data_IF_140222847472
#
_entry.id   IF_140222847472
#
_cell.length_a   1.000
_cell.length_b   1.000
_cell.length_c   1.000
_cell.angle_alpha   90.00
_cell.angle_beta   90.00
_cell.angle_gamma   90.00
#
_symmetry.space_group_name_H-M   'P 1'
#
loop_
_entity.id
_entity.type
_entity.pdbx_description
1 polymer ?
#
# COMPACT_ATOMS: atom_id res chain seq x y z
N UNK A 1 65.15 15.66 58.66
CA UNK A 1 64.72 16.26 57.94
C UNK A 1 64.52 15.39 56.53
N UNK A 2 63.44 15.18 56.48
CA UNK A 2 63.18 14.20 55.26
C UNK A 2 62.12 14.99 54.82
N UNK A 3 62.56 15.04 53.12
CA UNK A 3 62.06 15.26 52.09
C UNK A 3 60.93 14.66 51.92
N UNK A 4 59.44 14.97 51.60
CA UNK A 4 58.36 14.31 51.08
C UNK A 4 58.47 14.36 49.76
N UNK A 5 58.80 13.53 48.47
CA UNK A 5 58.35 13.90 47.31
C UNK A 5 57.18 13.35 46.46
N UNK A 6 56.46 14.35 46.35
CA UNK A 6 54.82 14.14 46.06
C UNK A 6 55.54 14.29 44.88
N UNK A 7 54.69 12.83 44.01
CA UNK A 7 54.83 12.54 42.94
C UNK A 7 53.25 12.59 42.31
N UNK A 8 52.68 13.71 41.21
CA UNK A 8 51.47 13.90 41.22
C UNK A 8 51.52 13.42 39.61
N UNK A 9 50.35 12.23 39.81
CA UNK A 9 50.36 11.18 38.37
C UNK A 9 49.16 12.27 37.90
N UNK A 10 49.39 12.64 36.87
CA UNK A 10 48.04 13.50 35.62
C UNK A 10 47.97 12.04 35.11
N UNK A 11 46.71 11.82 35.33
CA UNK A 11 46.15 10.80 34.33
C UNK A 11 45.54 11.18 33.13
N UNK A 12 45.90 11.27 31.89
CA UNK A 12 45.67 11.64 30.55
C UNK A 12 44.40 10.88 30.63
N UNK A 13 43.03 11.38 30.73
CA UNK A 13 41.86 10.49 29.83
C UNK A 13 41.85 11.47 28.12
N UNK A 14 42.97 10.22 27.45
CA UNK A 14 42.17 10.54 26.05
C UNK A 14 40.76 9.96 25.81
N UNK A 15 40.07 11.02 26.08
CA UNK A 15 38.51 10.83 25.24
C UNK A 15 38.44 10.70 23.89
N UNK A 16 38.65 9.01 23.87
CA UNK A 16 38.56 8.97 21.79
C UNK A 16 37.23 9.36 21.80
N UNK A 17 37.08 10.29 20.86
CA UNK A 17 36.12 10.81 19.87
C UNK A 17 35.64 10.04 18.99
N UNK A 18 34.88 8.96 19.36
CA UNK A 18 34.95 8.04 18.28
C UNK A 18 33.30 8.94 17.43
N UNK A 19 34.08 9.30 16.44
CA UNK A 19 32.81 10.22 15.45
C UNK A 19 31.71 8.76 14.96
N UNK A 20 31.03 9.05 15.44
CA UNK A 20 29.55 8.23 15.23
C UNK A 20 29.51 8.28 13.54
N UNK A 21 29.21 7.50 13.05
CA UNK A 21 29.45 6.98 11.51
C UNK A 21 28.09 6.96 11.10
N UNK A 22 27.90 8.02 10.14
CA UNK A 22 26.29 8.31 9.82
C UNK A 22 26.30 8.03 8.27
N UNK A 23 25.75 8.05 7.36
CA UNK A 23 24.84 8.03 6.31
C UNK A 23 24.31 9.08 5.83
N UNK A 24 24.60 9.80 5.23
CA UNK A 24 23.68 11.21 4.68
C UNK A 24 23.04 11.07 3.40
N UNK A 25 22.14 11.18 3.37
CA UNK A 25 21.03 11.03 1.91
C UNK A 25 20.31 12.36 2.00
N UNK A 26 20.86 13.16 0.65
CA UNK A 26 20.34 14.03 -0.10
C UNK A 26 18.93 14.09 -0.94
N UNK A 27 18.08 14.51 -0.77
CA UNK A 27 16.88 14.09 -1.51
C UNK A 27 16.49 15.46 -2.49
N UNK A 28 16.68 15.27 -3.76
CA UNK A 28 16.53 16.76 -4.35
C UNK A 28 15.30 16.73 -5.23
N UNK A 29 13.98 17.96 -5.23
CA UNK A 29 12.87 17.72 -5.97
C UNK A 29 12.97 18.77 -6.98
N UNK A 30 13.05 18.48 -8.36
CA UNK A 30 13.34 19.28 -9.42
C UNK A 30 12.54 19.87 -9.95
N UNK A 31 10.68 19.90 -9.24
CA UNK A 31 9.75 20.33 -9.74
C UNK A 31 9.53 21.27 -8.84
N UNK A 32 8.43 22.34 -9.74
CA UNK A 32 8.19 23.71 -9.25
C UNK A 32 7.25 23.57 -8.07
N UNK A 33 6.63 22.68 -7.28
CA UNK A 33 5.59 22.04 -6.46
C UNK A 33 6.50 21.33 -4.62
N UNK A 34 6.60 21.67 -3.90
CA UNK A 34 6.71 21.01 -2.70
C UNK A 34 6.04 19.14 -2.91
N UNK A 35 6.91 18.56 -2.22
CA UNK A 35 7.01 17.14 -1.94
C UNK A 35 6.69 16.61 -0.08
N UNK A 36 5.28 16.09 -0.41
CA UNK A 36 5.67 16.14 0.99
C UNK A 36 5.64 14.89 1.16
N UNK A 37 5.97 13.89 2.38
CA UNK A 37 5.77 12.70 2.91
C UNK A 37 6.40 11.84 1.49
N UNK A 38 6.81 12.20 0.87
CA UNK A 38 6.99 11.01 -0.61
C UNK A 38 8.16 9.88 0.26
N UNK A 39 7.82 8.49 -0.13
CA UNK A 39 8.95 7.45 0.27
C UNK A 39 10.14 7.39 -0.25
N UNK A 40 10.72 7.51 0.68
CA UNK A 40 12.60 7.42 -0.19
C UNK A 40 12.76 6.20 0.22
N UNK A 41 13.91 5.26 -0.77
CA UNK A 41 14.84 3.88 -0.55
C UNK A 41 16.09 4.36 -0.28
N UNK A 42 16.59 3.50 0.75
CA UNK A 42 18.08 3.43 0.55
C UNK A 42 18.42 1.88 1.10
N UNK A 43 19.16 1.22 0.04
CA UNK A 43 19.65 -0.33 -0.03
C UNK A 43 20.20 -0.19 1.71
N UNK A 44 20.06 -1.10 2.36
CA UNK A 44 20.00 -1.20 3.62
C UNK A 44 21.52 -2.16 3.60
N UNK A 45 22.04 -3.02 2.77
CA UNK A 45 23.48 -3.27 2.27
C UNK A 45 24.53 -1.78 2.44
N UNK A 46 24.28 -0.90 1.72
CA UNK A 46 25.11 0.39 1.55
C UNK A 46 24.90 0.98 3.17
N UNK A 47 23.46 1.34 3.58
CA UNK A 47 23.17 1.36 5.15
C UNK A 47 24.54 0.84 6.26
N UNK A 48 24.45 -0.59 6.30
CA UNK A 48 25.08 -1.36 7.00
C UNK A 48 26.46 -1.24 6.86
N UNK A 49 26.94 -1.16 5.41
CA UNK A 49 28.48 -1.03 5.02
C UNK A 49 29.02 0.29 5.35
N UNK A 50 28.46 1.05 5.16
CA UNK A 50 28.66 2.90 5.42
C UNK A 50 29.17 2.60 7.08
N UNK A 51 28.01 2.02 7.56
CA UNK A 51 28.09 1.95 9.60
C UNK A 51 29.16 1.26 10.30
N UNK A 52 29.37 0.65 9.61
CA UNK A 52 29.84 -1.10 9.82
C UNK A 52 29.08 -1.61 10.67
N UNK A 53 27.72 -1.82 10.90
CA UNK A 53 26.87 -1.97 11.73
C UNK A 53 26.52 -3.97 11.35
N UNK A 54 26.21 -4.56 12.10
CA UNK A 54 25.94 -5.94 12.35
C UNK A 54 24.57 -6.11 11.58
N UNK A 55 24.19 -7.33 11.04
CA UNK A 55 22.72 -7.08 10.06
C UNK A 55 21.54 -6.58 11.55
N UNK A 56 22.23 -7.09 12.86
CA UNK A 56 20.85 -7.04 14.09
C UNK A 56 21.10 -5.78 14.66
N UNK A 57 21.97 -4.79 13.99
CA UNK A 57 21.79 -3.53 14.78
C UNK A 57 20.82 -2.33 14.82
N UNK A 58 20.18 -1.81 15.35
CA UNK A 58 19.03 -0.68 15.28
C UNK A 58 19.96 0.39 14.88
N UNK A 59 18.76 0.89 13.92
CA UNK A 59 19.42 2.45 13.31
C UNK A 59 18.18 3.58 13.83
N UNK A 60 18.49 4.75 13.59
CA UNK A 60 17.42 5.88 13.17
C UNK A 60 17.62 6.89 12.49
N UNK A 61 16.48 6.96 11.77
CA UNK A 61 16.55 8.09 10.59
C UNK A 61 16.44 9.61 10.98
N UNK A 62 16.92 10.44 10.78
CA UNK A 62 17.30 11.71 11.87
C UNK A 62 16.68 12.84 10.45
N UNK A 63 15.86 13.97 10.49
CA UNK A 63 15.81 14.91 9.41
C UNK A 63 16.71 16.32 9.89
N UNK A 64 16.81 16.85 9.40
CA UNK A 64 17.90 18.09 9.17
C UNK A 64 17.52 18.94 10.85
N UNK A 65 16.77 18.77 11.90
CA UNK A 65 16.48 19.16 13.17
C UNK A 65 16.80 18.12 14.13
N UNK A 66 17.03 16.80 13.05
CA UNK A 66 17.52 15.69 14.83
C UNK A 66 16.73 14.61 15.14
N UNK A 67 15.20 15.17 14.46
CA UNK A 67 13.94 14.45 15.24
C UNK A 67 13.77 12.60 14.06
N UNK A 68 13.84 12.01 14.97
CA UNK A 68 13.73 10.47 14.66
C UNK A 68 12.56 10.91 13.40
N UNK A 69 12.39 10.27 11.95
CA UNK A 69 10.98 9.87 11.42
C UNK A 69 10.96 8.06 11.44
N UNK A 70 9.47 7.96 11.10
CA UNK A 70 9.38 6.71 11.30
C UNK A 70 10.45 6.09 9.88
N UNK A 71 10.57 4.70 9.82
CA UNK A 71 11.07 4.06 8.71
C UNK A 71 10.53 2.68 9.25
N UNK A 72 11.28 2.10 7.98
CA UNK A 72 10.65 0.98 7.72
C UNK A 72 12.21 -0.01 7.25
N UNK A 73 12.14 -1.24 7.70
CA UNK A 73 12.94 -2.14 6.85
C UNK A 73 12.26 -2.86 5.51
N UNK A 74 12.31 -3.03 4.50
CA UNK A 74 11.22 -3.63 3.28
C UNK A 74 12.02 -5.20 3.31
N UNK A 75 10.96 -5.94 3.04
CA UNK A 75 11.40 -7.68 2.86
C UNK A 75 12.64 -7.90 1.50
N UNK A 76 12.69 -6.89 0.86
CA UNK A 76 13.81 -6.62 -0.40
C UNK A 76 15.16 -5.70 -0.08
N UNK A 77 15.21 -5.63 1.72
CA UNK A 77 16.55 -5.12 1.72
C UNK A 77 16.48 -3.48 1.71
N UNK A 78 15.67 -2.75 1.80
CA UNK A 78 15.93 -1.39 1.92
C UNK A 78 14.98 -0.91 2.72
N UNK A 79 15.91 0.74 3.45
CA UNK A 79 15.47 1.26 4.44
C UNK A 79 14.72 2.24 3.99
N UNK A 80 13.18 2.11 4.05
CA UNK A 80 12.30 3.26 3.40
C UNK A 80 11.92 4.32 4.68
N UNK A 81 11.84 5.83 4.18
CA UNK A 81 11.59 6.63 5.34
C UNK A 81 10.80 8.02 4.68
N UNK A 82 9.91 8.86 5.28
CA UNK A 82 9.17 9.81 4.41
C UNK A 82 10.42 11.07 4.39
N UNK A 83 9.93 11.78 3.65
CA UNK A 83 10.95 13.02 2.93
C UNK A 83 9.96 13.92 2.53
N UNK A 84 10.09 15.00 2.66
CA UNK A 84 9.07 16.52 2.39
C UNK A 84 10.28 17.19 2.07
N UNK A 85 10.26 17.88 0.46
CA UNK A 85 11.24 18.71 -0.06
C UNK A 85 10.35 19.94 -0.59
N UNK A 86 10.97 20.98 -0.44
CA UNK A 86 10.05 22.13 -0.96
C UNK A 86 10.21 22.34 -2.61
N UNK A 87 10.00 22.91 -3.26
CA UNK A 87 9.96 23.50 -4.41
C UNK A 87 11.38 23.58 -5.23
N UNK A 88 11.63 23.05 -6.34
CA UNK A 88 12.94 23.38 -7.09
C UNK A 88 14.42 23.03 -5.63
N UNK A 89 14.19 22.50 -4.96
CA UNK A 89 15.31 22.17 -3.63
C UNK A 89 15.82 20.92 -3.38
N UNK A 90 16.38 20.75 -2.40
CA UNK A 90 17.07 19.82 -1.86
C UNK A 90 16.71 19.69 -0.11
N UNK A 91 16.68 18.45 0.27
CA UNK A 91 16.81 17.83 1.87
C UNK A 91 17.52 17.09 2.51
N UNK A 92 18.40 16.99 3.72
CA UNK A 92 19.07 16.27 4.15
C UNK A 92 18.69 15.46 4.90
N UNK A 93 18.88 14.04 5.21
CA UNK A 93 18.21 13.31 6.05
C UNK A 93 19.80 12.77 6.28
N UNK A 94 19.94 12.08 8.03
CA UNK A 94 20.71 11.06 8.31
C UNK A 94 20.36 9.76 8.85
N UNK A 95 20.99 8.58 8.69
CA UNK A 95 21.06 7.27 9.24
C UNK A 95 21.86 7.50 10.14
N UNK A 96 21.72 6.85 10.88
CA UNK A 96 23.17 6.65 11.93
C UNK A 96 22.29 5.03 13.09
N UNK A 97 23.30 4.66 13.83
CA UNK A 97 22.99 3.78 14.73
C UNK A 97 22.41 4.27 15.86
N UNK A 98 21.16 3.79 16.42
CA UNK A 98 20.08 4.26 17.20
C UNK A 98 19.25 3.47 17.87
N UNK A 99 18.76 3.62 18.65
CA UNK A 99 17.32 3.23 19.11
C UNK A 99 16.28 3.76 19.03
N UNK A 100 15.76 3.02 17.61
CA UNK A 100 13.98 3.73 17.64
C UNK A 100 13.20 4.44 18.66
N UNK A 101 12.33 4.97 18.26
CA UNK A 101 10.96 5.81 18.36
C UNK A 101 10.10 4.61 18.21
N UNK A 102 8.63 4.29 18.87
CA UNK A 102 7.76 3.88 18.36
C UNK A 102 6.59 5.04 17.57
N UNK A 103 6.28 4.25 16.32
CA UNK A 103 5.61 5.45 15.29
C UNK A 103 4.40 4.48 15.00
N UNK A 104 3.14 5.30 14.20
CA UNK A 104 2.15 4.87 14.18
C UNK A 104 2.21 3.87 12.92
N UNK A 105 0.90 2.70 12.66
CA UNK A 105 1.31 1.86 11.44
C UNK A 105 0.32 2.64 10.81
N UNK A 106 1.07 3.39 9.39
CA UNK A 106 -0.10 3.91 8.58
C UNK A 106 -0.15 3.17 7.16
N UNK A 107 0.46 1.89 7.39
CA UNK A 107 0.35 1.44 6.48
C UNK A 107 -0.19 -0.20 6.20
N UNK A 108 -1.18 -1.48 6.41
CA UNK A 108 -1.42 -2.35 6.89
C UNK A 108 -2.18 -3.21 5.97
N UNK A 109 -2.55 -4.36 6.17
CA UNK A 109 -3.58 -5.35 5.21
C UNK A 109 -3.36 -6.77 6.02
N UNK A 110 -4.33 -7.63 5.61
CA UNK A 110 -4.58 -9.33 5.78
C UNK A 110 -5.67 -9.59 4.55
N UNK A 111 -5.31 -11.38 5.01
CA UNK A 111 -6.64 -11.82 4.19
C UNK A 111 -7.56 -11.59 5.38
N UNK A 112 -8.87 -11.65 5.31
CA UNK A 112 -10.36 -11.49 6.14
C UNK A 112 -10.91 -12.63 5.92
N UNK A 113 -10.77 -13.80 6.04
CA UNK A 113 -11.32 -15.10 5.97
C UNK A 113 -12.99 -15.32 6.17
N UNK A 114 -13.20 -14.50 7.58
CA UNK A 114 -14.77 -13.78 7.89
C UNK A 114 -15.35 -12.97 6.80
N UNK A 115 -14.67 -12.63 5.96
CA UNK A 115 -15.03 -11.97 4.70
C UNK A 115 -14.81 -11.87 3.42
N UNK A 116 -14.76 -13.74 3.72
CA UNK A 116 -14.88 -14.99 2.23
C UNK A 116 -13.28 -14.68 1.62
N UNK A 117 -12.50 -14.69 2.54
CA UNK A 117 -10.92 -14.61 1.92
C UNK A 117 -10.75 -13.46 1.32
N UNK A 118 -11.06 -12.17 1.53
CA UNK A 118 -10.85 -11.19 0.52
C UNK A 118 -9.42 -10.68 1.36
N UNK A 119 -8.31 -10.32 0.41
CA UNK A 119 -7.36 -9.76 0.41
C UNK A 119 -7.62 -8.15 0.70
N UNK A 120 -7.26 -7.39 1.76
CA UNK A 120 -7.55 -6.21 1.93
C UNK A 120 -6.66 -5.21 2.25
N UNK A 121 -5.70 -4.22 2.02
CA UNK A 121 -4.88 -3.54 2.26
C UNK A 121 -5.20 -2.21 2.47
N UNK A 122 -4.56 -1.15 3.17
CA UNK A 122 -4.95 0.60 3.59
C UNK A 122 -3.51 1.25 4.02
N UNK A 123 -3.38 2.29 3.96
CA UNK A 123 -2.70 3.47 4.11
C UNK A 123 -3.74 4.69 4.91
N UNK A 124 -3.08 5.37 5.71
CA UNK A 124 -3.79 6.85 6.09
C UNK A 124 -4.69 7.27 5.03
N UNK A 125 -4.76 7.26 3.62
CA UNK A 125 -5.59 7.69 2.55
C UNK A 125 -6.58 7.17 2.23
N UNK A 126 -5.91 6.07 1.83
CA UNK A 126 -7.26 5.18 0.67
C UNK A 126 -6.99 3.37 1.17
N UNK A 127 -8.16 2.82 0.89
CA UNK A 127 -8.02 1.47 1.34
C UNK A 127 -8.48 0.61 -0.10
N UNK A 128 -8.02 -0.48 -0.29
CA UNK A 128 -8.08 -1.38 -1.59
C UNK A 128 -8.27 -2.96 -1.14
N UNK A 129 -8.98 -3.61 -2.05
CA UNK A 129 -9.80 -4.86 -1.54
C UNK A 129 -9.03 -5.64 -2.99
N UNK A 130 -8.95 -7.14 -2.79
CA UNK A 130 -8.85 -8.02 -4.27
C UNK A 130 -9.71 -9.35 -3.65
N UNK A 131 -10.96 -9.48 -3.96
CA UNK A 131 -11.66 -10.21 -3.99
C UNK A 131 -11.18 -11.76 -3.93
N UNK A 132 -11.53 -12.55 -2.42
CA UNK A 132 -11.42 -14.06 -2.05
C UNK A 132 -11.45 -14.51 -2.77
N UNK A 133 -10.87 -16.13 -2.80
CA UNK A 133 -11.61 -17.39 -3.31
C UNK A 133 -12.96 -17.42 -3.02
N UNK A 134 -13.26 -17.62 -2.03
CA UNK A 134 -14.27 -17.93 -1.13
C UNK A 134 -15.92 -16.75 -1.96
N UNK A 135 -15.65 -15.87 -2.28
CA UNK A 135 -16.22 -15.03 -2.45
C UNK A 135 -16.99 -14.70 -4.20
N UNK A 136 -15.55 -15.44 -4.74
CA UNK A 136 -15.84 -15.76 -6.43
C UNK A 136 -16.50 -17.17 -6.67
N UNK A 137 -16.46 -17.96 -5.53
CA UNK A 137 -16.86 -19.17 -5.90
C UNK A 137 -17.97 -19.14 -6.03
N UNK A 138 -18.92 -18.43 -4.77
CA UNK A 138 -20.23 -18.10 -4.85
C UNK A 138 -20.79 -17.17 -5.90
N UNK A 139 -20.43 -16.85 -6.96
CA UNK A 139 -20.70 -16.63 -8.67
C UNK A 139 -20.36 -14.94 -8.48
N UNK A 140 -19.85 -14.13 -7.55
CA UNK A 140 -19.34 -12.91 -7.51
C UNK A 140 -17.76 -13.02 -7.96
N UNK A 141 -17.87 -11.86 -9.55
CA UNK A 141 -16.72 -11.65 -9.91
C UNK A 141 -16.35 -10.23 -9.54
N UNK A 142 -14.73 -10.34 -9.64
CA UNK A 142 -14.24 -8.58 -9.52
C UNK A 142 -12.90 -9.33 -9.39
N UNK A 143 -12.13 -9.25 -11.04
CA UNK A 143 -10.63 -9.31 -11.52
C UNK A 143 -9.55 -8.17 -11.30
N UNK A 144 -10.67 -7.02 -10.67
CA UNK A 144 -9.52 -5.95 -10.39
C UNK A 144 -9.65 -5.43 -9.12
N UNK A 145 -9.15 -4.50 -8.89
CA UNK A 145 -9.01 -3.84 -7.40
C UNK A 145 -10.55 -3.04 -7.05
N UNK A 146 -10.48 -3.53 -6.07
CA UNK A 146 -12.18 -2.70 -5.13
C UNK A 146 -11.14 -1.29 -4.40
N UNK A 147 -11.96 -0.22 -3.96
CA UNK A 147 -11.57 1.15 -3.35
C UNK A 147 -12.47 1.69 -2.18
N UNK A 148 -11.75 1.26 -1.05
CA UNK A 148 -12.44 2.66 -0.04
C UNK A 148 -11.89 3.58 -0.08
N UNK A 149 -12.90 4.81 0.19
CA UNK A 149 -12.30 6.25 0.42
C UNK A 149 -12.27 6.26 2.06
N UNK A 150 -11.47 7.02 2.41
CA UNK A 150 -11.16 7.58 3.73
C UNK A 150 -10.87 8.72 4.41
N UNK A 151 -12.15 9.30 5.46
CA UNK A 151 -12.06 10.65 5.64
C UNK A 151 -11.18 10.99 7.17
N UNK A 152 -11.22 9.84 8.00
CA UNK A 152 -10.63 9.95 9.04
C UNK A 152 -8.93 9.22 8.83
N UNK A 153 -7.85 10.02 8.66
CA UNK A 153 -6.56 9.32 8.36
C UNK A 153 -5.62 8.86 9.33
N UNK A 154 -6.31 8.94 10.99
CA UNK A 154 -5.67 8.68 12.09
C UNK A 154 -5.50 7.06 12.39
N UNK A 155 -6.34 6.50 12.15
CA UNK A 155 -6.41 4.83 12.36
C UNK A 155 -7.03 3.85 11.31
N UNK A 156 -6.67 2.80 11.00
CA UNK A 156 -7.07 1.72 10.26
C UNK A 156 -8.84 1.85 10.18
N UNK A 157 -9.57 1.30 9.12
CA UNK A 157 -10.84 1.25 8.81
C UNK A 157 -11.32 -0.29 8.54
N UNK A 158 -10.60 -0.49 8.15
CA UNK A 158 -10.96 -2.08 7.31
C UNK A 158 -11.32 -2.84 8.60
N UNK A 159 -10.08 -3.15 9.62
CA UNK A 159 -10.59 -3.93 10.89
C UNK A 159 -11.93 -3.72 11.41
N UNK A 160 -12.13 -2.16 11.49
CA UNK A 160 -13.72 -1.93 12.09
C UNK A 160 -14.87 -2.17 11.48
N UNK A 161 -14.69 -2.04 10.14
CA UNK A 161 -15.65 -2.45 9.43
C UNK A 161 -16.26 -3.63 8.71
N UNK A 162 -15.04 -4.51 8.95
CA UNK A 162 -15.50 -6.19 8.79
C UNK A 162 -15.78 -6.54 9.95
N UNK A 163 -14.95 -6.26 11.41
CA UNK A 163 -15.51 -6.81 12.37
C UNK A 163 -17.43 -6.29 12.86
N UNK A 164 -17.74 -5.09 12.51
CA UNK A 164 -18.96 -4.96 12.53
C UNK A 164 -20.31 -5.75 12.09
N UNK A 165 -19.80 -5.53 10.17
CA UNK A 165 -20.25 -6.54 9.41
C UNK A 165 -20.45 -8.29 10.11
N UNK A 166 -19.26 -8.75 10.29
CA UNK A 166 -19.36 -10.61 10.42
C UNK A 166 -19.64 -10.50 12.10
N UNK A 167 -19.85 -9.75 12.35
CA UNK A 167 -20.55 -9.68 14.24
C UNK A 167 -21.61 -10.54 14.61
N UNK A 168 -21.56 -11.92 14.81
CA UNK A 168 -22.60 -13.07 15.19
C UNK A 168 -23.45 -13.08 15.71
N UNK A 169 -23.41 -11.60 16.85
CA UNK A 169 -24.80 -12.01 17.26
C UNK A 169 -25.20 -10.64 17.11
N UNK A 170 -24.82 -9.36 16.47
CA UNK A 170 -25.55 -8.97 15.23
C UNK A 170 -25.94 -9.27 14.27
N UNK A 171 -25.75 -10.07 13.79
CA UNK A 171 -26.18 -10.79 11.94
C UNK A 171 -27.21 -11.91 12.58
N UNK A 172 -26.99 -12.68 14.22
CA UNK A 172 -28.33 -13.26 14.71
C UNK A 172 -29.49 -12.11 15.08
N UNK A 173 -29.51 -11.06 15.60
CA UNK A 173 -30.40 -9.73 15.85
C UNK A 173 -31.08 -9.45 15.11
N UNK A 174 -30.17 -8.98 13.74
CA UNK A 174 -30.75 -8.49 12.28
C UNK A 174 -31.63 -9.60 12.05
N UNK A 175 -31.19 -10.53 11.96
CA UNK A 175 -32.28 -11.94 11.30
C UNK A 175 -33.29 -12.12 12.39
N UNK A 176 -33.22 -12.04 13.03
CA UNK A 176 -34.69 -11.91 13.89
C UNK A 176 -35.64 -10.98 13.63
N UNK A 177 -34.33 -9.41 13.71
CA UNK A 177 -35.43 -8.30 13.70
C UNK A 177 -36.20 -8.07 11.92
N UNK A 178 -35.32 -8.79 10.89
CA UNK A 178 -36.05 -8.89 9.94
C UNK A 178 -37.46 -9.23 9.89
N UNK A 179 -37.73 -10.85 10.73
CA UNK A 179 -38.78 -11.15 11.11
C UNK A 179 -39.95 -10.23 11.59
N UNK A 180 -39.51 -10.14 12.50
CA UNK A 180 -40.60 -9.23 13.70
C UNK A 180 -40.95 -7.80 13.63
N UNK A 181 -39.34 -7.28 13.44
CA UNK A 181 -39.70 -5.54 13.27
C UNK A 181 -38.48 -5.19 12.04
N UNK A 182 -39.48 -5.30 10.36
CA UNK A 182 -38.77 -4.54 9.35
C UNK A 182 -38.03 -3.40 9.35
N UNK A 183 -38.41 -2.48 10.20
CA UNK A 183 -37.94 -1.17 9.81
C UNK A 183 -37.14 -0.93 10.99
N UNK A 184 -36.97 -1.65 12.03
CA UNK A 184 -35.71 -1.74 13.09
C UNK A 184 -34.83 -2.70 12.77
N UNK A 185 -34.36 -3.42 11.53
CA UNK A 185 -33.71 -4.06 10.89
C UNK A 185 -33.20 -3.04 10.26
N UNK A 186 -33.92 -2.52 8.99
CA UNK A 186 -33.67 -1.41 7.85
C UNK A 186 -32.49 -0.86 8.41
N UNK A 187 -33.08 -0.02 9.83
CA UNK A 187 -32.08 1.00 10.52
C UNK A 187 -31.06 0.17 11.39
N UNK A 188 -30.50 -0.84 11.63
CA UNK A 188 -29.58 -1.24 11.85
C UNK A 188 -28.27 -1.89 11.08
N UNK A 189 -29.59 -2.04 9.30
CA UNK A 189 -28.56 -2.50 8.48
C UNK A 189 -27.95 -1.27 8.18
N UNK A 190 -28.26 -0.05 7.75
CA UNK A 190 -27.24 0.78 7.46
C UNK A 190 -26.51 1.59 8.41
N UNK A 191 -26.64 1.40 9.91
CA UNK A 191 -25.64 1.19 10.89
C UNK A 191 -24.49 0.52 10.92
N UNK A 192 -24.60 -0.51 9.97
CA UNK A 192 -23.61 -1.69 10.11
C UNK A 192 -22.98 -1.53 8.52
N UNK A 193 -23.69 -1.19 7.92
CA UNK A 193 -23.19 -1.23 6.20
C UNK A 193 -21.97 -0.34 5.95
N UNK A 194 -21.07 -0.81 5.66
CA UNK A 194 -19.81 0.19 5.36
C UNK A 194 -19.74 0.65 4.15
N UNK A 195 -21.20 0.31 2.91
CA UNK A 195 -21.37 1.53 1.90
C UNK A 195 -22.04 2.62 2.59
N UNK A 196 -21.95 3.06 3.68
CA UNK A 196 -22.56 4.19 4.11
C UNK A 196 -21.33 5.00 5.10
N UNK A 197 -20.91 6.27 4.52
CA UNK A 197 -19.79 6.98 5.20
C UNK A 197 -20.56 7.15 7.04
N UNK A 198 -19.45 6.89 7.93
CA UNK A 198 -19.73 6.53 9.42
C UNK A 198 -19.43 7.34 9.96
N UNK A 199 -18.28 8.97 9.19
CA UNK A 199 -17.57 9.42 9.63
C UNK A 199 -16.07 8.85 9.36
N UNK A 200 -15.46 7.59 8.81
CA UNK A 200 -14.62 6.95 8.52
C UNK A 200 -14.03 6.58 7.50
N UNK A 201 -15.16 6.94 6.27
CA UNK A 201 -14.88 6.46 5.19
C UNK A 201 -15.81 5.16 4.59
N UNK A 202 -15.37 5.25 3.34
CA UNK A 202 -16.65 3.71 3.19
C UNK A 202 -16.08 3.24 1.71
N UNK A 203 -16.75 1.80 1.70
CA UNK A 203 -16.41 1.29 0.36
C UNK A 203 -17.73 1.64 -0.98
N UNK A 204 -17.90 2.83 -1.32
CA UNK A 204 -18.48 3.13 -2.33
C UNK A 204 -18.20 3.18 -4.03
N UNK A 205 -17.42 1.66 -4.13
CA UNK A 205 -17.33 1.50 -5.81
C UNK A 205 -17.69 0.25 -5.94
N UNK A 206 -18.26 -0.32 -7.23
CA UNK A 206 -18.52 -1.40 -7.78
C UNK A 206 -17.42 -1.73 -9.13
N UNK A 207 -16.52 -2.96 -8.21
CA UNK A 207 -16.03 -3.75 -9.44
C UNK A 207 -16.52 -4.45 -10.36
N UNK A 208 -17.52 -5.27 -10.13
CA UNK A 208 -18.09 -6.11 -11.41
C UNK A 208 -17.07 -7.51 -11.72
N UNK A 209 -17.36 -7.85 -13.00
CA UNK A 209 -16.24 -8.62 -14.02
C UNK A 209 -15.85 -7.60 -14.76
N UNK A 210 -14.97 -7.21 -14.29
CA UNK A 210 -14.11 -5.96 -15.07
C UNK A 210 -12.65 -5.60 -14.18
N UNK A 211 -11.57 -4.86 -14.42
CA UNK A 211 -10.27 -4.56 -13.88
C UNK A 211 -11.05 -3.46 -12.51
N UNK A 212 -11.79 -3.56 -12.49
CA UNK A 212 -12.49 -2.62 -11.45
C UNK A 212 -11.43 -1.33 -11.29
N UNK A 213 -10.62 -0.87 -10.32
CA UNK A 213 -9.97 0.71 -9.75
C UNK A 213 -8.57 0.28 -10.60
N UNK A 214 -8.47 -0.50 -11.54
CA UNK A 214 -7.58 -0.97 -12.39
C UNK A 214 -6.31 -1.37 -11.84
N UNK A 215 -6.22 -2.65 -12.84
CA UNK A 215 -4.97 -3.61 -12.76
C UNK A 215 -4.64 -4.17 -13.92
N UNK A 216 -3.62 -4.38 -14.55
CA UNK A 216 -3.23 -4.95 -15.84
C UNK A 216 -3.61 -6.13 -16.09
N UNK A 217 -3.85 -7.09 -17.39
CA UNK A 217 -4.60 -8.18 -17.63
C UNK A 217 -3.91 -8.46 -19.03
N UNK A 218 -3.80 -9.61 -19.59
CA UNK A 218 -3.44 -9.80 -21.26
C UNK A 218 -4.49 -9.37 -22.11
N UNK A 219 -4.40 -9.06 -23.34
CA UNK A 219 -5.25 -9.31 -24.30
C UNK A 219 -4.78 -10.30 -25.37
N UNK A 220 -5.68 -11.12 -25.80
CA UNK A 220 -5.84 -12.35 -26.97
C UNK A 220 -6.89 -11.86 -27.80
N UNK A 221 -6.59 -11.78 -28.84
CA UNK A 221 -7.43 -11.71 -30.05
C UNK A 221 -8.73 -10.15 -29.58
N UNK A 222 -8.20 -9.46 -28.95
CA UNK A 222 -9.02 -8.44 -28.61
C UNK A 222 -10.30 -8.70 -27.73
N UNK A 223 -9.54 -9.73 -27.15
CA UNK A 223 -10.19 -10.15 -25.86
C UNK A 223 -9.58 -10.22 -24.78
N UNK A 224 -9.76 -9.66 -23.32
CA UNK A 224 -8.97 -9.67 -22.37
C UNK A 224 -9.32 -10.80 -21.51
N UNK A 225 -7.99 -11.18 -21.23
CA UNK A 225 -7.93 -12.54 -20.44
C UNK A 225 -8.07 -11.54 -18.95
N UNK A 226 -9.38 -12.48 -18.25
CA UNK A 226 -9.48 -11.72 -16.63
C UNK A 226 -8.91 -13.02 -15.73
N UNK A 227 -8.10 -12.65 -15.00
CA UNK A 227 -7.69 -14.16 -14.50
C UNK A 227 -9.25 -13.95 -13.00
N UNK A 228 -9.16 -15.13 -12.71
CA UNK A 228 -10.48 -16.00 -11.89
C UNK A 228 -9.82 -15.21 -10.66
N UNK A 229 -9.38 -15.72 -9.74
CA UNK A 229 -9.12 -14.98 -8.46
C UNK A 229 -7.40 -15.65 -7.80
N UNK A 230 -6.88 -14.82 -6.99
CA UNK A 230 -5.83 -15.27 -6.54
C UNK A 230 -6.07 -16.70 -5.75
N UNK A 231 -5.00 -18.04 -6.12
CA UNK A 231 -4.41 -18.93 -5.40
C UNK A 231 -4.18 -19.06 -4.02
N UNK A 232 -3.03 -18.25 -4.00
CA UNK A 232 -2.51 -17.74 -2.40
C UNK A 232 -2.05 -16.32 -2.54
N UNK A 233 -1.55 -16.08 -0.97
CA UNK A 233 -1.12 -14.98 -0.90
C UNK A 233 0.03 -14.86 0.11
N UNK A 234 0.77 -14.42 0.17
CA UNK A 234 2.17 -13.90 0.79
C UNK A 234 2.13 -12.53 1.30
N UNK A 235 1.76 -11.87 2.18
CA UNK A 235 2.11 -10.96 2.87
C UNK A 235 3.79 -10.49 2.64
N UNK A 236 4.33 -9.23 2.83
CA UNK A 236 6.22 -9.18 2.49
C UNK A 236 5.87 -8.10 3.28
N UNK A 237 5.32 -7.31 3.24
CA UNK A 237 5.93 -6.09 4.05
C UNK A 237 4.59 -5.73 4.94
N UNK A 238 4.28 -5.24 6.24
CA UNK A 238 3.28 -5.10 6.70
C UNK A 238 3.48 -4.31 7.79
N UNK A 239 4.11 -2.98 7.58
CA UNK A 239 4.61 -2.20 8.66
C UNK A 239 4.21 -0.53 8.61
N UNK A 240 5.56 0.42 8.87
CA UNK A 240 4.82 1.50 9.32
C UNK A 240 4.55 2.28 8.23
N UNK A 241 5.15 2.34 7.18
CA UNK A 241 5.26 2.74 6.00
C UNK A 241 4.40 2.32 4.50
N UNK A 242 4.92 0.81 5.10
CA UNK A 242 4.72 0.16 3.60
C UNK A 242 4.19 -0.74 3.69
N UNK A 243 2.89 -1.43 2.97
CA UNK A 243 2.69 -2.77 3.29
C UNK A 243 2.59 -2.87 1.20
N UNK A 244 3.27 -4.79 1.52
CA UNK A 244 3.18 -5.31 0.47
C UNK A 244 3.01 -6.72 0.27
N UNK A 245 2.35 -7.21 -0.33
CA UNK A 245 1.59 -8.26 -1.21
C UNK A 245 1.68 -9.07 -1.91
N UNK A 246 2.09 -10.63 -2.01
CA UNK A 246 2.48 -11.15 -3.68
C UNK A 246 0.99 -12.07 -3.53
N UNK A 247 0.31 -11.92 -4.62
CA UNK A 247 -1.04 -13.07 -5.09
C UNK A 247 -0.26 -13.15 -5.56
N UNK A 248 -0.72 -14.98 -6.09
CA UNK A 248 -0.67 -15.83 -7.19
C UNK A 248 -2.27 -16.38 -7.64
N UNK A 249 -2.07 -16.64 -8.77
CA UNK A 249 -3.44 -16.64 -9.35
C UNK A 249 -3.99 -17.99 -10.04
N UNK A 250 -4.84 -18.09 -9.85
CA UNK A 250 -5.13 -19.31 -10.63
C UNK A 250 -4.66 -19.67 -11.88
N UNK A 251 -4.19 -20.80 -12.49
CA UNK A 251 -3.58 -20.72 -13.60
C UNK A 251 -4.69 -20.35 -14.77
N UNK A 252 -4.44 -19.73 -15.92
CA UNK A 252 -4.92 -19.06 -16.89
C UNK A 252 -5.04 -19.82 -18.09
N UNK A 253 -6.12 -19.54 -19.24
CA UNK A 253 -6.12 -20.34 -20.30
C UNK A 253 -6.02 -19.05 -21.18
N UNK A 254 -4.74 -19.12 -21.99
CA UNK A 254 -4.05 -18.47 -22.97
C UNK A 254 -3.96 -18.78 -24.37
N UNK A 255 -4.78 -18.48 -25.27
CA UNK A 255 -4.17 -19.75 -26.69
C UNK A 255 -4.47 -21.20 -26.57
N UNK A 256 -5.28 -21.32 -25.49
CA UNK A 256 -5.23 -23.27 -25.29
C UNK A 256 -4.64 -23.70 -24.54
N UNK A 257 -3.16 -22.61 -23.95
CA UNK A 257 -2.31 -23.12 -22.79
C UNK A 257 -2.88 -22.85 -21.52
N UNK A 258 -3.50 -24.28 -20.71
CA UNK A 258 -4.15 -23.44 -18.86
C UNK A 258 -3.23 -23.69 -18.21
N UNK A 259 -1.86 -23.26 -18.71
CA UNK A 259 -0.68 -23.14 -17.59
C UNK A 259 -0.21 -22.01 -17.20
N UNK A 260 -0.72 -21.12 -17.81
CA UNK A 260 0.08 -19.67 -17.80
C UNK A 260 -0.17 -19.29 -16.22
N UNK A 261 0.20 -18.71 -15.26
CA UNK A 261 0.31 -18.42 -14.09
C UNK A 261 0.90 -16.50 -13.93
N UNK A 262 -0.69 -15.89 -13.65
CA UNK A 262 -0.09 -14.47 -13.25
C UNK A 262 -0.12 -13.97 -11.85
N UNK A 263 0.63 -13.23 -11.11
CA UNK A 263 1.69 -13.09 -10.22
C UNK A 263 1.49 -11.52 -9.94
N UNK A 264 0.94 -11.24 -8.92
CA UNK A 264 0.71 -9.37 -8.52
C UNK A 264 1.51 -9.15 -7.73
N UNK A 265 2.54 -8.35 -7.11
CA UNK A 265 3.26 -8.13 -6.53
C UNK A 265 2.51 -6.35 -6.19
N UNK A 266 1.89 -6.04 -5.05
CA UNK A 266 0.97 -5.02 -4.48
C UNK A 266 2.09 -4.72 -3.68
N UNK A 267 2.19 -3.26 -3.61
CA UNK A 267 2.98 -2.19 -2.73
C UNK A 267 1.81 -0.94 -2.63
N UNK A 268 1.82 -0.68 -1.26
CA UNK A 268 0.74 0.45 -1.01
C UNK A 268 1.77 1.52 -0.06
N UNK A 269 2.65 2.56 -0.10
CA UNK A 269 3.01 3.29 0.62
C UNK A 269 2.41 4.23 1.62
N UNK A 270 2.63 5.14 2.79
CA UNK A 270 2.36 5.59 3.39
C UNK A 270 2.25 7.32 2.48
N UNK A 271 1.04 7.93 2.72
CA UNK A 271 0.66 8.90 1.97
C UNK A 271 0.50 8.61 0.33
N UNK A 272 0.39 7.40 -0.14
CA UNK A 272 -0.06 7.50 -1.31
C UNK A 272 -1.17 7.45 -1.77
N UNK A 273 -2.09 7.76 -2.74
CA UNK A 273 -3.37 7.37 -3.14
C UNK A 273 -3.67 6.44 -3.89
N UNK A 274 -2.47 6.17 -4.67
CA UNK A 274 -2.15 5.02 -5.46
C UNK A 274 -1.42 3.66 -4.98
N UNK A 275 -1.80 2.45 -5.08
CA UNK A 275 -1.02 1.10 -5.51
C UNK A 275 -0.24 1.15 -6.59
N UNK A 276 0.93 0.42 -6.14
CA UNK A 276 2.11 0.00 -7.08
C UNK A 276 1.61 -1.15 -6.93
N UNK A 277 1.69 -2.11 -8.20
CA UNK A 277 1.40 -3.77 -8.88
C UNK A 277 2.09 -4.00 -9.62
N UNK A 278 2.92 -4.96 -9.19
CA UNK A 278 4.16 -5.59 -10.44
C UNK A 278 2.90 -7.12 -10.98
N UNK A 279 2.80 -6.84 -12.30
CA UNK A 279 2.05 -8.02 -12.88
C UNK A 279 3.36 -8.67 -13.74
N UNK A 280 3.73 -10.11 -13.57
CA UNK A 280 4.07 -10.94 -14.47
C UNK A 280 3.53 -11.89 -14.90
N UNK A 281 4.04 -12.85 -15.68
CA UNK A 281 3.24 -14.00 -16.24
C UNK A 281 4.32 -15.08 -15.97
N UNK A 282 4.20 -16.06 -15.75
CA UNK A 282 5.30 -17.50 -15.83
C UNK A 282 4.19 -18.40 -17.02
N UNK A 283 5.16 -18.81 -18.13
CA UNK A 283 4.77 -20.20 -18.67
C UNK A 283 4.03 -19.65 -19.57
N UNK A 284 3.70 -18.38 -20.05
CA UNK A 284 3.44 -17.52 -21.41
C UNK A 284 4.94 -17.88 -22.62
N UNK A 285 4.35 -18.69 -23.88
CA UNK A 285 5.37 -18.81 -24.34
C UNK A 285 5.46 -18.06 -26.01
N UNK A 286 4.76 -16.72 -25.58
CA UNK A 286 4.77 -15.68 -26.51
C UNK A 286 4.54 -14.18 -25.81
N UNK A 287 5.17 -13.43 -26.51
CA UNK A 287 4.76 -11.62 -26.40
C UNK A 287 3.37 -11.39 -26.99
N UNK A 288 2.64 -11.42 -25.48
CA UNK A 288 1.09 -10.89 -25.94
C UNK A 288 1.09 -9.00 -25.22
N UNK A 289 0.36 -8.15 -25.89
CA UNK A 289 -0.60 -7.05 -25.47
C UNK A 289 -0.86 -7.18 -24.16
N UNK A 290 -0.68 -6.43 -23.22
CA UNK A 290 -1.38 -5.81 -22.05
C UNK A 290 -2.25 -4.56 -22.12
N UNK A 291 -2.90 -4.55 -21.21
CA UNK A 291 -4.14 -3.42 -21.16
C UNK A 291 -4.46 -3.24 -19.76
N UNK A 292 -4.75 -2.54 -19.28
CA UNK A 292 -5.29 -1.47 -17.95
C UNK A 292 -6.58 -1.14 -18.50
N UNK A 293 -7.16 -0.96 -17.68
CA UNK A 293 -8.68 -0.24 -17.46
C UNK A 293 -9.24 0.20 -16.29
N UNK A 294 -10.19 0.74 -15.94
CA UNK A 294 -10.84 1.50 -14.80
C UNK A 294 -12.32 1.19 -15.85
N UNK A 295 -13.17 0.35 -14.56
CA UNK A 295 -14.82 0.30 -15.03
C UNK A 295 -15.85 1.52 -14.74
N UNK A 296 -16.28 1.51 -15.71
CA UNK A 296 -17.24 3.28 -16.37
C UNK A 296 -18.60 2.72 -16.30
N UNK A 297 -19.07 3.20 -14.84
CA UNK A 297 -20.58 3.49 -14.41
C UNK A 297 -21.36 4.07 -14.91
N UNK A 298 -20.98 5.27 -15.36
CA UNK A 298 -21.53 6.16 -16.44
C UNK A 298 -20.95 6.04 -18.02
N UNK A 299 -21.23 5.52 -19.02
CA UNK A 299 -21.07 5.84 -20.38
C UNK A 299 -20.08 7.35 -20.48
N UNK A 300 -20.91 8.22 -20.50
CA UNK A 300 -20.68 9.92 -20.62
C UNK A 300 -19.91 10.74 -19.17
N UNK A 301 -19.22 10.03 -18.13
CA UNK A 301 -18.37 10.22 -17.62
C UNK A 301 -17.19 10.39 -17.94
N UNK A 302 -16.92 11.37 -17.11
CA UNK A 302 -16.11 12.46 -17.09
C UNK A 302 -14.43 11.48 -17.39
N UNK A 303 -13.78 10.98 -18.46
CA UNK A 303 -12.86 9.99 -18.88
C UNK A 303 -11.96 10.83 -19.59
N UNK A 304 -10.75 10.81 -19.00
CA UNK A 304 -9.21 11.32 -19.66
C UNK A 304 -8.19 10.01 -19.91
N UNK A 305 -8.17 9.96 -21.18
CA UNK A 305 -6.88 8.86 -21.51
C UNK A 305 -6.09 9.37 -21.92
N UNK A 306 -4.58 9.50 -22.15
CA UNK A 306 -3.39 9.71 -22.25
C UNK A 306 -2.79 8.48 -22.39
N UNK A 307 -2.56 7.87 -23.96
CA UNK A 307 -2.00 6.98 -24.59
C UNK A 307 -0.57 7.04 -24.17
N UNK A 308 0.13 8.46 -24.89
CA UNK A 308 1.25 8.56 -25.06
C UNK A 308 2.21 9.12 -23.73
N UNK A 309 1.10 9.27 -22.82
CA UNK A 309 1.75 9.12 -21.34
C UNK A 309 1.44 8.03 -19.67
N UNK A 310 1.07 7.05 -20.81
CA UNK A 310 0.14 5.68 -20.33
C UNK A 310 -0.73 6.12 -18.98
N UNK A 311 -1.93 6.78 -18.82
CA UNK A 311 -2.62 7.25 -17.77
C UNK A 311 -4.12 7.09 -18.42
N UNK A 312 -4.90 7.00 -17.72
CA UNK A 312 -6.29 6.89 -17.89
C UNK A 312 -7.01 7.98 -16.44
N UNK A 313 -7.87 8.25 -16.42
CA UNK A 313 -8.37 9.20 -15.23
C UNK A 313 -9.62 9.26 -15.64
N UNK A 314 -10.79 8.68 -14.37
CA UNK A 314 -12.30 8.82 -14.56
C UNK A 314 -12.83 9.06 -13.12
N UNK A 315 -14.33 10.03 -13.47
CA UNK A 315 -15.03 10.79 -12.49
C UNK A 315 -15.82 9.96 -11.99
N UNK A 316 -15.73 8.74 -11.17
CA UNK A 316 -17.15 7.78 -10.88
C UNK A 316 -18.18 7.99 -9.73
N UNK A 317 -19.46 8.26 -10.48
CA UNK A 317 -20.68 8.66 -9.51
C UNK A 317 -20.69 7.92 -8.28
N UNK A 318 -19.97 7.21 -7.99
CA UNK A 318 -20.22 6.32 -6.65
C UNK A 318 -21.56 5.28 -6.60
N UNK A 319 -21.89 4.42 -5.85
CA UNK A 319 -22.48 3.41 -5.56
C UNK A 319 -23.53 4.46 -4.67
N UNK A 320 -24.80 4.83 -4.60
CA UNK A 320 -26.04 5.73 -3.72
C UNK A 320 -25.87 7.55 -4.19
N UNK A 321 -27.06 7.90 -3.79
CA UNK A 321 -27.57 9.28 -4.14
C UNK A 321 -26.79 10.36 -3.12
N UNK A 322 -25.90 9.74 -1.75
CA UNK A 322 -25.52 11.01 -1.32
C UNK A 322 -24.21 10.52 -1.05
N UNK A 323 -23.44 9.98 -2.05
CA UNK A 323 -21.97 9.59 -1.72
C UNK A 323 -20.94 10.27 -2.38
N UNK A 324 -21.67 11.05 -2.98
CA UNK A 324 -20.83 12.29 -3.82
C UNK A 324 -20.31 11.64 -5.27
N UNK A 325 -18.75 12.14 -5.51
CA UNK A 325 -18.09 11.66 -7.27
C UNK A 325 -16.83 11.62 -6.55
N UNK A 326 -15.89 10.19 -6.76
CA UNK A 326 -14.38 9.95 -6.79
C UNK A 326 -13.36 9.80 -7.84
N UNK A 327 -12.53 10.23 -7.84
CA UNK A 327 -11.64 10.17 -8.87
C UNK A 327 -10.69 9.33 -8.77
N UNK A 328 -10.47 8.48 -9.75
CA UNK A 328 -10.05 7.03 -10.15
C UNK A 328 -8.66 7.12 -11.19
N UNK A 329 -7.37 6.79 -10.96
CA UNK A 329 -6.27 7.40 -11.69
C UNK A 329 -5.89 5.43 -12.00
N UNK A 330 -5.39 4.86 -13.28
CA UNK A 330 -4.43 4.00 -12.92
C UNK A 330 -3.25 4.92 -14.16
N UNK A 331 -2.05 4.37 -13.93
CA UNK A 331 -0.66 4.35 -14.90
C UNK A 331 -0.19 3.29 -15.27
N UNK A 332 0.10 3.04 -16.17
CA UNK A 332 0.68 1.91 -16.90
C UNK A 332 1.99 2.41 -17.44
N UNK A 333 2.42 1.60 -16.52
CA UNK A 333 4.49 1.46 -17.05
C UNK A 333 4.77 0.40 -17.62
N UNK A 334 5.35 0.01 -18.83
CA UNK A 334 5.99 -0.93 -19.14
C UNK A 334 7.44 -0.94 -18.94
N UNK A 335 7.97 -1.47 -18.61
CA UNK A 335 9.59 -1.83 -17.73
C UNK A 335 10.53 -2.00 -18.79
N UNK A 336 11.38 -0.78 -18.50
CA UNK A 336 11.76 -0.77 -17.30
C UNK A 336 11.20 0.87 -17.22
N UNK A 337 10.57 1.17 -15.97
CA UNK A 337 10.43 2.05 -15.48
C UNK A 337 11.42 3.28 -15.44
N UNK A 338 11.11 4.81 -16.02
CA UNK A 338 12.05 5.89 -15.65
C UNK A 338 12.12 5.41 -14.12
N UNK A 339 11.65 5.54 -12.87
CA UNK A 339 11.40 5.51 -11.39
C UNK A 339 12.60 3.89 -11.46
N UNK A 340 12.93 2.88 -12.25
CA UNK A 340 13.66 1.70 -11.50
C UNK A 340 14.84 2.11 -12.19
N UNK A 341 15.22 3.35 -12.72
CA UNK A 341 16.52 3.52 -12.89
C UNK A 341 17.42 4.23 -12.70
N UNK A 342 16.79 5.16 -11.10
CA UNK A 342 17.76 6.28 -10.78
C UNK A 342 18.16 5.61 -8.99
#
# INVERSE_FOLDING_TARGET
>A
MKKLLLLCMTALFCFACNESKTVTVTVTNPLALERSNEVIEVSMETVTNRLGLADTAQIVVLNVDGQQLPYQITYDGKVIFPATVAANSSATYTIQAGIPESFDVKACGKCYPERMDDMAWENDLVAFRAYGPALQAKGERGFGYDLFTKRDTSEPILEGMYAKETDKETRAKLKELKKTEPEKAAGLLKELSYHIDHGHGMDCYAVGPTLGAGVAALMVDDSIIYPWCYKSQEILDNGPLRFTVRLEFNPLTVKGDSTVVETRLITLDAGSHLNKTAVSYSNLKETLPIVTGIVLHEPDGAVVADAANGYITYVDPTTGPDNGKIFIGCLLYTSPSPRDTE
#
